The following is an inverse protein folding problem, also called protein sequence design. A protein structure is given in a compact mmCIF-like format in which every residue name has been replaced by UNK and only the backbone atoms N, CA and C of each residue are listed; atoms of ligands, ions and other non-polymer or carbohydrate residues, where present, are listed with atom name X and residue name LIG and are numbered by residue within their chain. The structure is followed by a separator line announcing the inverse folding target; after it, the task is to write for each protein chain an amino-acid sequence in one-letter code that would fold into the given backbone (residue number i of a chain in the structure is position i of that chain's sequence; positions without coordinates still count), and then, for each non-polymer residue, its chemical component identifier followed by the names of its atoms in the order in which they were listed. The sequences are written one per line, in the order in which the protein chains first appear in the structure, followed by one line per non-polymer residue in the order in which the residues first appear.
data_IF_543414489604
#
_entry.id   IF_543414489604
#
_cell.length_a   1.000
_cell.length_b   1.000
_cell.length_c   1.000
_cell.angle_alpha   90.00
_cell.angle_beta   90.00
_cell.angle_gamma   90.00
#
_symmetry.space_group_name_H-M   'P 1'
#
loop_
_entity.id
_entity.type
_entity.pdbx_description
1 polymer ?
#
# COMPACT_ATOMS: atom_id res chain seq x y z
N UNK A 1 4.49 -8.03 0.93
CA UNK A 1 6.25 -7.73 0.10
C UNK A 1 6.89 -6.71 -0.47
N UNK A 2 8.10 -6.36 -0.26
CA UNK A 2 8.43 -4.88 -0.31
C UNK A 2 8.47 -5.18 -2.18
N UNK A 3 8.59 -4.20 -2.83
CA UNK A 3 9.01 -3.98 -4.22
C UNK A 3 10.17 -2.73 -4.66
N UNK A 4 11.20 -4.15 -4.68
CA UNK A 4 13.07 -3.05 -5.14
C UNK A 4 13.10 -2.42 -6.04
N UNK A 5 11.88 -2.25 -7.04
CA UNK A 5 12.36 -1.02 -8.16
C UNK A 5 10.97 -0.47 -7.82
N UNK A 6 10.59 0.17 -6.88
CA UNK A 6 10.37 1.36 -6.43
C UNK A 6 11.23 2.35 -6.60
N UNK A 7 10.79 3.33 -7.48
CA UNK A 7 11.11 4.32 -8.41
C UNK A 7 10.26 6.02 -8.86
N UNK A 8 9.46 6.02 -7.65
CA UNK A 8 8.85 7.28 -7.84
C UNK A 8 9.22 8.38 -6.63
N UNK A 9 9.26 9.68 -7.19
CA UNK A 9 9.65 10.70 -6.47
C UNK A 9 8.40 11.49 -6.00
N UNK A 10 7.06 11.10 -6.40
CA UNK A 10 5.77 11.51 -6.30
C UNK A 10 4.77 11.33 -5.51
N UNK A 11 5.16 9.57 -5.87
CA UNK A 11 3.90 8.83 -5.34
C UNK A 11 4.38 7.78 -4.97
N UNK A 12 3.32 6.94 -4.15
CA UNK A 12 3.82 5.67 -3.61
C UNK A 12 2.35 5.10 -3.38
N UNK A 13 2.50 4.05 -3.64
CA UNK A 13 1.39 2.93 -3.85
C UNK A 13 1.79 1.56 -2.82
N UNK A 14 0.93 0.93 -1.57
CA UNK A 14 0.60 -0.02 -1.81
C UNK A 14 -0.63 -1.27 -1.80
N UNK A 15 -0.34 -2.27 -2.98
CA UNK A 15 -1.34 -2.90 -3.23
C UNK A 15 -1.91 -4.31 -2.79
N UNK A 16 -3.29 -4.85 -3.19
CA UNK A 16 -3.21 -5.89 -2.02
C UNK A 16 -3.11 -6.74 -3.49
N UNK A 17 -2.89 -6.67 -4.77
CA UNK A 17 -2.55 -7.38 -6.05
C UNK A 17 -1.31 -7.31 -5.92
N UNK A 18 -1.14 -8.31 -6.13
CA UNK A 18 0.80 -8.80 -6.85
C UNK A 18 1.03 -7.54 -8.35
N UNK A 19 0.37 -6.59 -8.74
CA UNK A 19 0.87 -5.69 -10.27
C UNK A 19 2.08 -5.00 -9.52
N UNK A 20 2.97 -4.76 -10.21
CA UNK A 20 4.56 -4.21 -9.74
C UNK A 20 4.46 -2.66 -11.08
N UNK A 21 4.39 -1.50 -10.37
CA UNK A 21 4.88 -0.55 -11.38
C UNK A 21 6.05 0.42 -10.85
N UNK A 22 6.28 1.13 -10.92
CA UNK A 22 7.66 2.16 -10.41
C UNK A 22 7.12 2.84 -9.08
N UNK A 23 5.66 3.04 -8.94
CA UNK A 23 5.18 3.75 -8.21
C UNK A 23 4.90 2.65 -6.87
N UNK A 24 4.84 1.40 -7.01
CA UNK A 24 4.32 0.29 -6.52
C UNK A 24 5.59 0.43 -5.40
N UNK A 25 5.27 0.23 -3.77
CA UNK A 25 6.05 0.29 -2.65
C UNK A 25 6.45 -1.00 -2.25
N UNK A 26 4.81 -1.62 -2.18
CA UNK A 26 4.61 -2.98 -1.67
C UNK A 26 3.10 -3.46 -2.29
N UNK A 27 3.49 -5.22 -1.89
CA UNK A 27 2.29 -5.60 -2.54
C UNK A 27 1.75 -6.27 -1.31
N UNK A 28 0.58 -7.34 -1.72
CA UNK A 28 0.21 -8.51 -0.83
C UNK A 28 -0.28 -7.42 0.58
N UNK A 29 -0.81 -6.62 0.77
CA UNK A 29 -1.10 -5.59 1.76
C UNK A 29 -2.30 -6.14 2.04
N UNK A 30 -2.70 -6.20 3.82
CA UNK A 30 -3.82 -6.56 4.26
C UNK A 30 -5.36 -5.78 3.47
N UNK A 31 -5.46 -4.47 3.08
CA UNK A 31 -6.00 -3.98 3.07
C UNK A 31 -6.14 -2.69 1.78
N UNK A 32 -6.75 -2.41 1.11
CA UNK A 32 -6.61 -1.35 -0.16
C UNK A 32 -7.68 -0.05 0.60
N UNK A 33 -7.95 1.07 -0.35
CA UNK A 33 -8.81 2.15 -0.47
C UNK A 33 -10.19 1.98 -0.32
N UNK A 34 -10.52 1.00 -0.94
CA UNK A 34 -12.02 0.31 -0.96
C UNK A 34 -12.43 -0.48 0.64
N UNK A 35 -11.33 -1.02 1.10
CA UNK A 35 -11.54 -1.37 2.45
C UNK A 35 -11.74 -0.09 3.40
N UNK A 36 -11.47 0.98 3.22
CA UNK A 36 -11.57 1.80 3.99
C UNK A 36 -13.25 2.51 4.39
N UNK A 37 -13.72 2.89 5.45
CA UNK A 37 -14.75 3.21 5.58
C UNK A 37 -14.49 4.77 5.27
N UNK A 38 -15.46 5.21 4.67
CA UNK A 38 -15.86 6.88 4.92
C UNK A 38 -16.04 7.32 5.90
N UNK A 39 -15.88 8.76 5.96
CA UNK A 39 -15.58 9.80 7.12
C UNK A 39 -14.48 9.73 7.95
N UNK A 40 -13.38 8.93 7.32
CA UNK A 40 -11.96 9.09 8.03
C UNK A 40 -11.40 10.22 8.48
N UNK A 41 -11.72 10.76 9.73
CA UNK A 41 -10.98 11.82 10.24
C UNK A 41 -9.82 12.47 10.05
N UNK A 42 -9.20 13.78 9.82
CA UNK A 42 -8.06 13.96 9.55
C UNK A 42 -6.87 13.74 10.38
N UNK A 43 -7.02 13.60 11.96
CA UNK A 43 -6.05 13.01 12.76
C UNK A 43 -6.02 11.20 12.94
N UNK A 44 -6.63 10.38 12.30
CA UNK A 44 -6.78 8.91 12.09
C UNK A 44 -6.10 8.55 11.57
N UNK A 45 -5.51 7.60 12.12
CA UNK A 45 -4.35 6.78 11.65
C UNK A 45 -4.95 5.33 11.00
N UNK A 46 -4.61 4.95 9.67
CA UNK A 46 -4.81 3.97 8.80
C UNK A 46 -3.70 3.02 8.60
N UNK A 47 -3.61 1.96 9.46
CA UNK A 47 -2.62 1.18 9.64
C UNK A 47 -2.50 0.00 8.91
N UNK A 48 -1.52 -0.12 7.84
CA UNK A 48 -1.79 -1.08 6.64
C UNK A 48 -0.70 -2.14 7.01
N UNK A 49 -1.38 -3.43 7.19
CA UNK A 49 0.06 -4.77 7.33
C UNK A 49 0.06 -5.58 6.07
N UNK A 50 1.39 -5.17 5.93
CA UNK A 50 1.93 -5.95 4.62
C UNK A 50 2.70 -7.25 4.76
N UNK A 51 2.11 -8.71 4.79
CA UNK A 51 3.16 -9.50 5.37
C UNK A 51 4.19 -9.38 4.24
N UNK A 52 5.62 -9.88 4.73
CA UNK A 52 6.33 -9.97 4.51
C UNK A 52 7.60 -10.65 5.17
N UNK A 53 6.36 -12.07 5.26
CA UNK A 53 6.90 -13.50 5.38
C UNK A 53 7.43 -14.33 4.01
N UNK A 54 8.50 -14.75 3.65
CA UNK A 54 8.57 -15.75 2.26
C UNK A 54 7.31 -16.41 2.37
#
# INVERSE_FOLDING_TARGET
ELNPSFNSDREMVVRKSGFLDGRTLAVKADKAASDLKTGIKPDSVVEIVIDTTL
#
